data_IF_587862430586
#
_entry.id   IF_587862430586
#
_cell.length_a   1.000
_cell.length_b   1.000
_cell.length_c   1.000
_cell.angle_alpha   90.00
_cell.angle_beta   90.00
_cell.angle_gamma   90.00
#
_symmetry.space_group_name_H-M   'P 1'
#
loop_
_entity.id
_entity.type
_entity.pdbx_description
1 polymer ?
#
# COMPACT_ATOMS: atom_id res chain seq x y z
N UNK A 1 3.30 -13.92 26.89
CA UNK A 1 3.07 -12.61 26.92
C UNK A 1 2.07 -12.47 25.85
N UNK A 2 1.06 -12.22 25.22
CA UNK A 2 1.19 -11.67 24.03
C UNK A 2 0.31 -10.38 23.98
N UNK A 3 0.98 -9.35 23.93
CA UNK A 3 0.55 -8.16 23.93
C UNK A 3 -0.72 -7.79 22.97
N UNK A 4 -1.46 -7.39 23.23
CA UNK A 4 -3.00 -6.62 22.88
C UNK A 4 -2.40 -5.38 22.01
N UNK A 5 -2.52 -5.10 21.02
CA UNK A 5 -2.14 -3.78 20.13
C UNK A 5 -4.03 -3.94 20.01
N UNK A 6 -4.04 -2.31 20.31
CA UNK A 6 -4.99 -1.67 20.12
C UNK A 6 -4.94 -0.02 18.98
N UNK A 7 -5.72 -0.30 18.26
CA UNK A 7 -5.99 0.73 16.98
C UNK A 7 -7.05 1.97 17.67
N UNK A 8 -6.92 3.23 17.10
CA UNK A 8 -7.82 3.72 17.28
C UNK A 8 -8.13 4.34 15.49
N UNK A 9 -9.53 4.02 14.59
CA UNK A 9 -10.05 4.86 14.00
C UNK A 9 -11.06 6.10 13.71
N UNK A 10 -10.89 6.88 13.10
CA UNK A 10 -12.28 7.79 12.59
C UNK A 10 -13.03 7.23 11.79
N UNK A 11 -13.90 6.66 11.65
CA UNK A 11 -14.86 6.01 10.45
C UNK A 11 -16.31 6.45 10.89
N UNK A 12 -17.33 6.42 9.73
CA UNK A 12 -18.63 6.69 10.44
C UNK A 12 -19.41 5.27 10.94
N UNK A 13 -20.43 5.24 11.41
CA UNK A 13 -20.93 4.54 12.59
C UNK A 13 -21.62 3.38 11.09
N UNK A 14 -21.39 2.06 11.53
CA UNK A 14 -21.67 0.93 10.49
C UNK A 14 -20.34 0.36 9.58
N UNK A 15 -19.33 0.88 9.77
CA UNK A 15 -18.03 0.62 8.92
C UNK A 15 -17.89 -0.79 9.80
N UNK A 16 -18.14 -2.02 9.06
CA UNK A 16 -17.22 -3.56 9.16
C UNK A 16 -15.90 -3.55 9.87
N UNK A 17 -15.46 -4.10 10.86
CA UNK A 17 -14.38 -4.44 11.51
C UNK A 17 -13.54 -4.98 10.43
N UNK A 18 -13.70 -5.57 9.37
CA UNK A 18 -13.04 -6.06 8.36
C UNK A 18 -12.40 -5.22 7.25
N UNK A 19 -13.30 -4.08 7.18
CA UNK A 19 -13.01 -2.73 6.73
C UNK A 19 -11.89 -1.90 7.19
N UNK A 20 -12.10 -2.09 8.37
CA UNK A 20 -11.06 -1.22 9.44
C UNK A 20 -9.76 -2.10 9.60
N UNK A 21 -9.65 -3.23 9.68
CA UNK A 21 -8.80 -4.36 9.78
C UNK A 21 -7.84 -4.40 8.56
N UNK A 22 -8.70 -3.81 7.13
CA UNK A 22 -7.74 -3.82 5.86
C UNK A 22 -7.44 -2.33 5.90
N UNK A 23 -8.44 -1.35 6.48
CA UNK A 23 -7.40 -0.08 6.42
C UNK A 23 -6.04 -0.42 6.81
N UNK A 24 -6.08 -0.52 8.57
CA UNK A 24 -4.60 -0.27 9.44
C UNK A 24 -4.02 -1.30 8.37
N UNK A 25 -3.57 -2.72 7.80
CA UNK A 25 -3.30 -3.31 7.15
C UNK A 25 -2.52 -2.63 6.12
N UNK A 26 -2.86 -1.20 5.54
CA UNK A 26 -2.39 -0.29 4.48
C UNK A 26 -1.04 0.32 5.24
N UNK A 27 -1.20 0.41 6.56
CA UNK A 27 -0.50 1.41 7.18
C UNK A 27 1.51 0.94 6.59
N UNK A 28 1.06 -0.36 7.22
CA UNK A 28 2.89 -0.61 6.97
C UNK A 28 2.94 -0.23 5.36
N UNK A 29 2.03 -0.81 4.69
CA UNK A 29 2.58 -0.24 3.43
C UNK A 29 3.34 1.24 2.42
N UNK A 30 2.79 1.92 3.40
CA UNK A 30 3.41 3.57 3.64
C UNK A 30 5.11 3.44 3.87
N UNK A 31 5.28 2.46 4.92
CA UNK A 31 6.78 2.56 5.77
C UNK A 31 7.36 1.68 4.57
N UNK A 32 6.75 0.57 3.69
CA UNK A 32 7.74 -0.06 2.94
C UNK A 32 8.01 0.49 1.41
N UNK A 33 7.15 1.73 1.63
CA UNK A 33 7.53 2.81 0.28
C UNK A 33 8.28 3.76 0.88
N UNK A 34 8.56 4.07 1.43
CA UNK A 34 9.23 5.62 1.74
C UNK A 34 10.97 4.61 2.45
N UNK A 35 11.10 3.38 2.64
CA UNK A 35 12.37 2.48 2.71
C UNK A 35 12.69 2.45 1.35
N UNK A 36 11.82 1.69 0.14
CA UNK A 36 11.96 2.00 -1.16
C UNK A 36 12.38 3.22 -1.60
N UNK A 37 11.79 4.50 -1.75
CA UNK A 37 12.51 5.68 -1.93
C UNK A 37 13.57 6.28 -1.47
N UNK A 38 14.42 5.95 -0.51
CA UNK A 38 15.69 6.29 0.36
C UNK A 38 16.63 4.88 -0.51
N UNK A 39 16.02 3.92 -0.75
CA UNK A 39 17.07 2.70 -1.14
C UNK A 39 16.86 2.77 -2.36
N UNK A 40 16.03 3.40 -3.62
CA UNK A 40 16.10 2.51 -5.03
C UNK A 40 15.76 4.15 -6.02
N UNK A 41 15.33 5.46 -4.93
CA UNK A 41 15.27 6.63 -5.42
C UNK A 41 15.92 7.97 -5.13
N UNK A 42 17.30 7.33 -3.76
CA UNK A 42 18.05 8.22 -3.62
C UNK A 42 17.58 9.55 -2.46
N UNK A 43 16.12 8.88 -1.91
CA UNK A 43 15.30 10.49 -1.01
C UNK A 43 16.06 10.45 -0.15
N UNK A 44 17.11 9.95 0.28
CA UNK A 44 18.18 10.09 1.73
C UNK A 44 19.53 10.91 1.03
N UNK A 45 19.63 10.54 -0.35
CA UNK A 45 21.11 11.29 -1.08
C UNK A 45 20.80 12.58 -1.60
N UNK A 46 20.21 13.78 -0.58
CA UNK A 46 20.09 15.09 -0.98
C UNK A 46 21.67 15.67 0.50
N UNK A 47 22.38 16.20 -0.40
CA UNK A 47 23.40 16.85 -0.15
C UNK A 47 23.54 18.56 0.15
N UNK A 48 21.85 19.18 -0.47
CA UNK A 48 21.44 20.83 -0.62
C UNK A 48 21.51 20.84 0.90
N UNK A 49 21.86 22.22 0.97
CA UNK A 49 21.94 22.78 2.11
C UNK A 49 20.77 24.10 2.12
N UNK A 50 20.16 24.06 0.95
CA UNK A 50 18.86 25.21 0.73
C UNK A 50 17.27 24.61 1.28
N UNK A 51 16.65 25.25 1.04
CA UNK A 51 14.80 24.90 1.69
C UNK A 51 14.77 24.09 -0.09
N UNK A 52 14.73 25.17 -0.80
CA UNK A 52 14.52 25.35 -2.44
C UNK A 52 15.08 23.81 -2.69
N UNK A 53 16.66 23.51 -2.58
CA UNK A 53 17.28 22.20 -3.16
C UNK A 53 16.82 21.34 -2.64
N UNK A 54 16.47 21.15 -1.36
CA UNK A 54 15.55 20.09 -0.78
C UNK A 54 14.46 19.72 -0.92
N UNK A 55 13.90 20.94 -1.62
CA UNK A 55 11.84 20.75 -2.13
C UNK A 55 11.88 20.14 -3.03
N UNK A 56 12.79 20.92 -4.12
CA UNK A 56 12.84 20.38 -5.09
C UNK A 56 13.60 18.64 -4.96
N UNK A 57 14.41 18.28 -4.44
CA UNK A 57 14.92 17.04 -4.69
C UNK A 57 13.86 15.86 -4.26
N UNK A 58 12.86 16.43 -3.15
CA UNK A 58 12.49 15.68 -2.84
C UNK A 58 11.15 15.66 -3.40
N UNK A 59 10.76 16.28 -3.88
CA UNK A 59 9.69 16.67 -5.07
C UNK A 59 9.69 15.72 -6.46
N UNK A 60 10.92 15.71 -6.90
CA UNK A 60 11.55 14.98 -8.00
C UNK A 60 11.56 13.36 -7.87
N UNK A 61 12.43 12.96 -6.55
CA UNK A 61 12.09 11.54 -6.13
C UNK A 61 10.83 11.12 -5.84
N UNK A 62 10.15 11.82 -4.99
CA UNK A 62 8.28 10.86 -5.02
C UNK A 62 7.79 11.28 -6.32
N UNK A 63 8.08 11.92 -7.45
CA UNK A 63 7.38 11.94 -8.65
C UNK A 63 8.25 10.59 -9.38
N UNK A 64 9.30 10.55 -9.52
CA UNK A 64 9.56 9.40 -10.32
C UNK A 64 9.10 7.84 -9.15
N UNK A 65 9.36 7.83 -7.56
CA UNK A 65 8.90 6.92 -7.18
C UNK A 65 7.02 6.54 -7.38
N UNK A 66 6.43 7.68 -7.24
CA UNK A 66 4.81 7.08 -8.30
C UNK A 66 4.76 7.03 -9.46
N UNK A 67 5.69 7.31 -10.15
CA UNK A 67 5.50 7.03 -11.77
C UNK A 67 5.84 5.59 -12.31
N UNK A 68 7.00 5.09 -11.06
CA UNK A 68 7.52 3.82 -11.23
C UNK A 68 6.11 3.04 -10.64
N UNK A 69 5.76 3.24 -9.62
CA UNK A 69 4.63 2.68 -8.96
C UNK A 69 3.44 2.42 -10.16
N UNK A 70 3.12 3.58 -10.58
CA UNK A 70 2.08 3.38 -11.65
C UNK A 70 2.23 2.31 -12.71
N UNK A 71 3.60 2.38 -13.24
CA UNK A 71 3.85 1.52 -13.92
C UNK A 71 3.88 0.24 -14.26
N UNK A 72 4.24 -0.04 -13.05
CA UNK A 72 4.47 -1.21 -12.00
C UNK A 72 3.10 -1.95 -12.10
N UNK A 73 2.05 -1.01 -11.30
CA UNK A 73 0.81 -1.93 -11.05
C UNK A 73 0.09 -2.08 -12.31
N UNK A 74 0.43 -1.50 -13.48
CA UNK A 74 -0.31 -1.43 -15.03
C UNK A 74 0.78 -3.08 -15.71
N UNK A 75 1.65 -3.19 -15.09
CA UNK A 75 2.08 -4.38 -15.73
C UNK A 75 2.17 -5.45 -15.03
N UNK A 76 1.59 -5.71 -13.83
CA UNK A 76 1.51 -7.00 -12.81
C UNK A 76 -0.22 -6.61 -12.68
N UNK A 77 -0.63 -7.16 -13.98
CA UNK A 77 -2.35 -7.25 -13.37
C UNK A 77 -2.11 -8.60 -12.36
N UNK A 78 -3.79 -8.28 -11.71
CA UNK A 78 -4.11 -9.04 -10.70
C UNK A 78 -3.94 -10.78 -11.39
N UNK A 79 -3.76 -11.64 -10.53
CA UNK A 79 -3.85 -13.41 -10.67
C UNK A 79 -5.51 -13.32 -10.78
N UNK A 80 -5.70 -14.03 -11.84
CA UNK A 80 -7.58 -14.72 -12.40
C UNK A 80 -8.10 -15.36 -10.85
N UNK A 81 -8.94 -14.33 -10.25
CA UNK A 81 -9.55 -14.97 -9.25
C UNK A 81 -9.98 -16.44 -9.57
N UNK A 82 -9.56 -17.43 -8.44
CA UNK A 82 -9.82 -18.96 -8.44
C UNK A 82 -11.11 -19.33 -8.44
N UNK A 83 -11.85 -19.07 -9.19
CA UNK A 83 -13.60 -19.93 -9.59
C UNK A 83 -13.62 -21.17 -8.48
N UNK A 84 -14.33 -20.77 -7.77
CA UNK A 84 -14.41 -22.08 -6.94
C UNK A 84 -15.38 -23.36 -7.45
N UNK A 85 -14.64 -24.58 -7.90
CA UNK A 85 -15.57 -25.31 -8.68
C UNK A 85 -16.82 -25.64 -8.18
N UNK A 86 -18.37 -25.62 -9.00
CA UNK A 86 -19.57 -24.99 -8.67
C UNK A 86 -19.98 -26.89 -8.30
N UNK A 87 -20.10 -27.22 -7.14
CA UNK A 87 -21.10 -27.94 -6.53
C UNK A 87 -21.55 -28.75 -7.59
N UNK A 88 -21.85 -30.01 -7.92
CA UNK A 88 -22.51 -30.60 -8.92
C UNK A 88 -24.42 -30.89 -8.26
N UNK A 89 -25.18 -30.36 -8.95
CA UNK A 89 -26.25 -30.11 -8.75
C UNK A 89 -26.96 -31.57 -8.26
N UNK A 90 -27.88 -31.80 -7.43
CA UNK A 90 -28.22 -33.00 -7.15
C UNK A 90 -29.31 -33.29 -8.19
N UNK A 91 -29.66 -34.45 -9.34
CA UNK A 91 -30.80 -34.24 -9.88
C UNK A 91 -31.71 -34.83 -8.85
N UNK A 92 -32.95 -34.54 -8.97
CA UNK A 92 -33.79 -35.03 -8.41
C UNK A 92 -34.68 -35.73 -8.78
N UNK A 93 -34.00 -37.04 -7.97
CA UNK A 93 -35.37 -38.51 -8.64
C UNK A 93 -36.53 -38.46 -8.83
#
# INVERSE_FOLDING_TARGET
DGDLAFFTTWCPAGTSIETLVAVEGHRWAIEDSFETAKNEFGLDHNESRSWHGWHRHVSLVMLAFAMLAAIRHRANPPPPKKTKPRPPSKAKA
#
